data_IF_508523902272
#
_entry.id   IF_508523902272
#
_cell.length_a   1.000
_cell.length_b   1.000
_cell.length_c   1.000
_cell.angle_alpha   90.00
_cell.angle_beta   90.00
_cell.angle_gamma   90.00
#
_symmetry.space_group_name_H-M   'P 1'
#
loop_
_entity.id
_entity.type
_entity.pdbx_description
1 polymer ?
#
# COMPACT_ATOMS: atom_id res chain seq x y z
N UNK A 1 -22.83 -24.13 40.76
CA UNK A 1 -23.28 -23.90 39.56
C UNK A 1 -22.87 -22.52 39.09
N UNK A 2 -21.53 -22.68 37.93
CA UNK A 2 -20.90 -20.97 37.61
C UNK A 2 -21.61 -21.11 36.27
N UNK A 3 -21.61 -19.39 36.12
CA UNK A 3 -22.42 -19.55 35.08
C UNK A 3 -21.02 -18.33 34.34
N UNK A 4 -20.98 -18.65 33.34
CA UNK A 4 -20.01 -18.26 31.85
C UNK A 4 -20.54 -17.28 31.11
N UNK A 5 -20.22 -15.83 31.32
CA UNK A 5 -21.00 -15.13 30.76
C UNK A 5 -20.07 -15.36 28.91
N UNK A 6 -20.78 -15.85 27.83
CA UNK A 6 -20.45 -16.20 26.71
C UNK A 6 -20.31 -14.55 26.61
N UNK A 7 -19.12 -14.08 26.75
CA UNK A 7 -18.95 -12.95 26.17
C UNK A 7 -18.67 -13.39 24.62
N UNK A 8 -19.50 -12.97 23.41
CA UNK A 8 -19.33 -12.74 22.08
C UNK A 8 -18.50 -11.78 21.67
N UNK A 9 -16.99 -12.31 21.86
CA UNK A 9 -16.21 -11.33 20.96
C UNK A 9 -17.36 -11.00 19.53
N UNK A 10 -17.76 -9.99 19.37
CA UNK A 10 -17.99 -9.39 18.19
C UNK A 10 -16.67 -9.29 17.77
N UNK A 11 -16.10 -10.09 16.95
CA UNK A 11 -15.10 -9.93 16.25
C UNK A 11 -15.85 -9.31 15.35
N UNK A 12 -15.52 -7.69 15.53
CA UNK A 12 -15.69 -7.06 14.23
C UNK A 12 -15.11 -7.44 13.09
N UNK A 13 -15.53 -8.05 11.87
CA UNK A 13 -14.66 -8.66 10.63
C UNK A 13 -14.94 -7.21 9.97
N UNK A 14 -13.96 -6.95 10.40
CA UNK A 14 -13.30 -4.79 9.37
C UNK A 14 -13.98 -5.74 7.81
N UNK A 15 -14.38 -4.69 7.76
CA UNK A 15 -15.38 -4.39 6.39
C UNK A 15 -14.61 -4.83 4.88
N UNK A 16 -14.30 -6.06 4.54
CA UNK A 16 -14.02 -6.51 3.18
C UNK A 16 -13.61 -6.09 1.71
N UNK A 17 -12.28 -4.91 2.29
CA UNK A 17 -11.99 -4.35 0.95
C UNK A 17 -11.18 -3.24 1.40
N UNK A 18 -10.06 -2.79 1.65
CA UNK A 18 -9.09 -1.25 1.18
C UNK A 18 -9.64 -0.16 0.76
N UNK A 19 -10.26 0.43 0.70
CA UNK A 19 -10.41 2.13 -0.08
C UNK A 19 -9.36 2.37 -0.61
N UNK A 20 -10.34 2.78 -2.07
CA UNK A 20 -9.37 3.29 -3.04
C UNK A 20 -8.29 4.72 -2.48
N UNK A 21 -8.93 5.36 -1.47
CA UNK A 21 -7.95 6.35 -1.04
C UNK A 21 -7.23 5.95 -0.11
N UNK A 22 -7.01 4.65 0.59
CA UNK A 22 -6.33 4.19 1.38
C UNK A 22 -5.38 3.39 0.94
N UNK A 23 -5.64 2.81 -0.47
CA UNK A 23 -4.45 1.87 -1.52
C UNK A 23 -4.01 3.39 -1.60
N UNK A 24 -3.86 4.61 -2.24
CA UNK A 24 -3.13 5.44 -2.65
C UNK A 24 -2.17 6.12 -1.98
N UNK A 25 -2.88 6.51 -0.49
CA UNK A 25 -2.36 6.61 0.60
C UNK A 25 -0.94 5.50 0.73
N UNK A 26 -0.89 4.69 0.76
CA UNK A 26 -0.28 3.33 0.74
C UNK A 26 0.41 3.22 -0.12
N UNK A 27 0.00 3.42 -1.28
CA UNK A 27 1.16 3.00 -2.79
C UNK A 27 1.77 4.28 -2.46
N UNK A 28 1.22 5.54 -2.52
CA UNK A 28 2.31 6.76 -2.04
C UNK A 28 3.37 6.42 -1.18
N UNK A 29 3.02 5.98 -0.05
CA UNK A 29 3.83 5.78 1.21
C UNK A 29 5.01 4.98 0.57
N UNK A 30 4.61 3.63 0.16
CA UNK A 30 5.66 2.87 -0.26
C UNK A 30 6.32 3.10 -1.27
N UNK A 31 6.14 4.15 -2.50
CA UNK A 31 6.73 4.60 -3.24
C UNK A 31 8.10 5.30 -2.69
N UNK A 32 7.57 6.29 -1.45
CA UNK A 32 8.53 7.18 -1.08
C UNK A 32 9.62 6.87 -0.44
N UNK A 33 9.31 5.45 0.54
CA UNK A 33 10.06 4.51 1.11
C UNK A 33 11.26 4.26 0.25
N UNK A 34 10.09 3.39 -0.52
CA UNK A 34 11.47 2.75 -2.02
C UNK A 34 12.48 3.96 -2.18
N UNK A 35 12.26 5.16 -2.42
CA UNK A 35 13.00 6.26 -3.16
C UNK A 35 13.83 6.68 -1.93
N UNK A 36 13.34 6.52 -0.73
CA UNK A 36 14.45 7.28 0.55
C UNK A 36 15.50 5.91 0.61
N UNK A 37 15.12 4.44 0.56
CA UNK A 37 16.20 3.59 0.66
C UNK A 37 17.07 3.41 -0.56
N UNK A 38 16.54 3.77 -1.60
CA UNK A 38 17.91 4.34 -2.78
C UNK A 38 19.03 5.31 -2.58
N UNK A 39 18.33 6.62 -2.14
CA UNK A 39 18.88 7.68 -1.44
C UNK A 39 19.80 7.60 -0.37
N UNK A 40 19.24 6.40 0.55
CA UNK A 40 20.59 6.54 1.60
C UNK A 40 21.44 5.01 1.22
N UNK A 41 21.40 4.76 -0.27
CA UNK A 41 22.88 3.60 -0.37
C UNK A 41 23.99 4.70 -0.40
N UNK A 42 24.90 3.85 0.34
CA UNK A 42 26.17 4.28 0.28
C UNK A 42 27.19 4.82 -1.34
N UNK A 43 26.49 3.95 -2.41
CA UNK A 43 26.90 3.55 -3.87
C UNK A 43 25.43 4.19 -4.87
N UNK A 44 24.56 4.91 -4.06
CA UNK A 44 23.83 5.74 -5.07
C UNK A 44 24.50 6.45 -6.73
N UNK A 45 23.56 5.89 -7.49
CA UNK A 45 24.38 6.05 -9.28
C UNK A 45 23.10 7.24 -9.15
N UNK A 46 23.63 8.43 -9.62
CA UNK A 46 22.44 9.66 -9.71
C UNK A 46 21.31 9.22 -10.77
N UNK A 47 22.13 8.80 -11.76
CA UNK A 47 21.40 9.07 -13.11
C UNK A 47 20.35 8.00 -12.79
N UNK A 48 20.83 6.61 -12.36
CA UNK A 48 19.47 5.75 -12.34
C UNK A 48 18.73 6.02 -11.06
N UNK A 49 18.91 6.78 -10.35
CA UNK A 49 18.54 7.19 -8.86
C UNK A 49 17.47 8.24 -9.81
N UNK A 50 17.37 9.12 -10.63
CA UNK A 50 16.79 9.92 -11.11
C UNK A 50 15.79 9.28 -12.06
N UNK A 51 16.28 8.46 -13.15
CA UNK A 51 15.52 7.73 -13.78
C UNK A 51 14.21 6.63 -12.98
N UNK A 52 14.37 6.18 -11.90
CA UNK A 52 13.61 5.24 -11.42
C UNK A 52 12.74 6.40 -10.38
N UNK A 53 13.13 7.40 -10.27
CA UNK A 53 12.41 8.36 -9.46
C UNK A 53 11.20 8.32 -10.41
N UNK A 54 11.50 9.19 -12.08
CA UNK A 54 10.57 9.14 -12.94
C UNK A 54 9.63 8.46 -13.20
N UNK A 55 10.18 7.01 -12.93
CA UNK A 55 9.36 6.25 -13.26
C UNK A 55 8.17 5.69 -11.84
N UNK A 56 8.74 5.95 -10.93
CA UNK A 56 7.86 5.59 -9.98
C UNK A 56 6.56 7.06 -9.51
N UNK A 57 7.41 7.88 -10.21
CA UNK A 57 6.31 9.09 -9.65
C UNK A 57 4.91 8.81 -11.06
N UNK A 58 5.88 8.41 -12.31
CA UNK A 58 4.70 7.93 -13.59
C UNK A 58 3.94 7.12 -12.79
N UNK A 59 4.16 6.05 -11.91
CA UNK A 59 3.30 4.50 -11.32
C UNK A 59 2.13 4.88 -10.58
N UNK A 60 2.43 6.08 -10.03
CA UNK A 60 1.64 6.44 -9.11
C UNK A 60 0.53 7.24 -9.42
N UNK A 61 0.90 8.26 -10.49
CA UNK A 61 -0.86 8.68 -11.61
C UNK A 61 -1.63 7.30 -12.13
N UNK A 62 -0.94 6.14 -12.21
CA UNK A 62 -2.15 4.70 -12.28
C UNK A 62 -2.47 4.65 -11.36
N UNK A 63 -2.01 5.25 -10.32
CA UNK A 63 -3.04 4.50 -8.94
C UNK A 63 -4.59 4.02 -8.81
N UNK A 64 -5.36 4.56 -9.44
CA UNK A 64 -6.74 3.85 -9.77
C UNK A 64 -6.96 3.02 -10.35
N UNK A 65 -5.56 2.49 -11.43
CA UNK A 65 -5.66 1.46 -12.94
C UNK A 65 -5.55 0.33 -11.80
N UNK A 66 -4.49 0.37 -10.56
CA UNK A 66 -3.88 -0.40 -10.45
C UNK A 66 -4.72 -1.30 -9.27
N UNK A 67 -5.39 -0.22 -8.51
CA UNK A 67 -6.68 -0.39 -7.67
C UNK A 67 -7.43 -0.94 -7.99
N UNK A 68 -8.05 -0.88 -9.67
CA UNK A 68 -9.23 -1.51 -10.15
C UNK A 68 -8.89 -2.74 -10.71
N UNK A 69 -7.44 -3.06 -10.88
CA UNK A 69 -6.92 -4.40 -11.45
C UNK A 69 -6.72 -5.04 -10.68
N UNK A 70 -6.32 -4.85 -9.18
CA UNK A 70 -6.29 -6.17 -8.09
C UNK A 70 -7.56 -6.51 -7.64
N UNK A 71 -8.63 -5.51 -7.41
CA UNK A 71 -9.92 -5.87 -7.39
C UNK A 71 -10.56 -6.81 -8.36
N UNK A 72 -10.43 -6.49 -9.20
CA UNK A 72 -10.67 -7.24 -10.40
C UNK A 72 -9.95 -8.75 -10.69
N UNK A 73 -9.04 -9.30 -9.94
CA UNK A 73 -8.67 -9.90 -9.77
C UNK A 73 -8.39 -10.97 -8.63
N UNK A 74 -9.32 -10.10 -7.54
CA UNK A 74 -9.59 -10.95 -6.47
C UNK A 74 -11.50 -11.41 -6.14
N UNK A 75 -12.29 -10.76 -7.51
CA UNK A 75 -13.22 -11.19 -7.98
C UNK A 75 -13.49 -12.42 -9.09
#
# INVERSE_FOLDING_TARGET
MISFPLGRAEVQTAATGMTEKEFDDKLVETLDNFLLSMAESPEVEVEKFYNMTCLLENLRFFSPVLYSAIRNKEA
#
